data_IF_093483726019
#
_entry.id   IF_093483726019
#
_cell.length_a   1.000
_cell.length_b   1.000
_cell.length_c   1.000
_cell.angle_alpha   90.00
_cell.angle_beta   90.00
_cell.angle_gamma   90.00
#
_symmetry.space_group_name_H-M   'P 1'
#
loop_
_entity.id
_entity.type
_entity.pdbx_description
1 polymer ?
#
# COMPACT_ATOMS: atom_id res chain seq x y z
N UNK A 1 7.67 8.34 18.45
CA UNK A 1 6.67 9.81 17.77
C UNK A 1 7.02 10.05 16.62
N UNK A 2 5.86 9.93 16.10
CA UNK A 2 6.33 10.49 13.95
C UNK A 2 6.43 12.09 13.95
N UNK A 3 6.91 12.45 12.66
CA UNK A 3 7.04 13.29 12.32
C UNK A 3 5.69 14.11 11.89
N UNK A 4 5.40 15.56 12.47
CA UNK A 4 4.18 15.97 12.18
C UNK A 4 3.54 15.93 10.67
N UNK A 5 4.54 15.79 9.75
CA UNK A 5 3.79 15.99 8.11
C UNK A 5 3.90 14.74 7.42
N UNK A 6 3.90 13.53 7.90
CA UNK A 6 3.35 12.12 7.28
C UNK A 6 2.20 11.90 8.16
N UNK A 7 2.07 12.66 8.82
CA UNK A 7 0.78 12.03 9.75
C UNK A 7 -0.69 13.17 9.25
N UNK A 8 -0.04 14.16 8.79
CA UNK A 8 -1.10 15.25 8.33
C UNK A 8 -1.22 15.20 7.08
N UNK A 9 -0.55 14.22 6.27
CA UNK A 9 -0.50 13.53 4.56
C UNK A 9 -1.98 12.65 4.79
N UNK A 10 -1.86 11.77 5.62
CA UNK A 10 -2.49 10.83 5.57
C UNK A 10 -4.25 11.88 6.50
N UNK A 11 -4.41 12.25 7.21
CA UNK A 11 -5.33 13.29 7.99
C UNK A 11 -6.17 13.97 7.03
N UNK A 12 -5.33 14.36 5.53
CA UNK A 12 -6.17 15.30 4.73
C UNK A 12 -6.22 14.31 3.34
N UNK A 13 -6.59 13.11 3.20
CA UNK A 13 -6.72 12.33 2.04
C UNK A 13 -8.28 11.29 2.53
N UNK A 14 -9.32 11.89 1.96
CA UNK A 14 -10.60 10.89 2.35
C UNK A 14 -9.89 10.02 1.93
N UNK A 15 -11.05 9.64 3.15
CA UNK A 15 -10.64 7.63 3.50
C UNK A 15 -11.43 6.67 2.46
N UNK A 16 -10.35 5.98 2.31
CA UNK A 16 -10.88 5.09 0.48
C UNK A 16 -11.71 3.96 1.20
N UNK A 17 -12.88 3.93 -0.47
CA UNK A 17 -14.07 3.00 0.30
C UNK A 17 -13.72 1.61 0.25
N UNK A 18 -14.67 0.86 0.57
CA UNK A 18 -14.47 -0.54 0.77
C UNK A 18 -14.09 -1.61 -0.32
N UNK A 19 -13.14 -1.94 -0.65
CA UNK A 19 -12.76 -2.68 -1.92
C UNK A 19 -11.82 -1.69 -3.03
N UNK A 20 -11.74 -0.36 -2.79
CA UNK A 20 -11.35 0.48 -3.53
C UNK A 20 -9.17 -0.29 -4.06
N UNK A 21 -9.15 -0.45 -5.20
CA UNK A 21 -7.51 -0.78 -5.61
C UNK A 21 -6.44 0.57 -4.99
N UNK A 22 -5.67 0.49 -3.85
CA UNK A 22 -4.87 1.37 -3.75
C UNK A 22 -3.58 1.33 -4.31
N UNK A 23 -2.95 2.26 -5.26
CA UNK A 23 -1.85 2.28 -5.76
C UNK A 23 -0.96 3.54 -5.44
N UNK A 24 0.25 2.92 -4.60
CA UNK A 24 1.34 3.31 -3.73
C UNK A 24 2.38 3.40 -4.88
N UNK A 25 3.07 5.07 -4.69
CA UNK A 25 3.82 5.25 -5.43
C UNK A 25 5.56 5.02 -4.86
N UNK A 26 6.22 4.28 -5.32
CA UNK A 26 7.25 3.93 -4.33
C UNK A 26 8.43 4.78 -5.83
N UNK A 27 9.65 4.53 -5.70
CA UNK A 27 11.09 5.72 -6.02
C UNK A 27 10.63 4.76 -7.32
N UNK A 28 10.62 3.50 -7.67
CA UNK A 28 10.88 2.94 -8.73
C UNK A 28 10.01 1.86 -9.02
N UNK A 29 8.80 1.39 -8.38
CA UNK A 29 7.70 0.80 -9.03
C UNK A 29 6.41 1.24 -8.47
N UNK A 30 4.92 0.36 -8.75
CA UNK A 30 3.90 0.46 -8.33
C UNK A 30 3.74 -0.15 -7.33
N UNK A 31 3.48 -0.50 -5.65
CA UNK A 31 2.98 -1.13 -5.01
C UNK A 31 1.17 -1.18 -4.95
N UNK A 32 0.73 -2.33 -4.77
CA UNK A 32 -0.74 -2.50 -5.00
C UNK A 32 -1.24 -3.00 -3.88
N UNK A 33 -2.65 -2.28 -3.44
CA UNK A 33 -3.21 -3.04 -2.25
C UNK A 33 -4.32 -2.98 -2.68
N UNK A 34 -5.78 -3.48 -1.73
CA UNK A 34 -7.01 -3.59 -1.76
C UNK A 34 -7.41 -3.02 -0.36
N UNK A 35 -8.69 -1.92 -0.12
CA UNK A 35 -8.97 -1.21 0.73
C UNK A 35 -10.22 -2.46 1.60
N UNK A 36 -9.43 -2.74 2.89
CA UNK A 36 -10.83 -3.51 3.46
C UNK A 36 -11.34 -3.29 4.75
N UNK A 37 -11.37 -1.91 4.76
CA UNK A 37 -11.95 -0.43 5.60
C UNK A 37 -11.19 -0.13 7.29
N UNK A 38 -11.73 1.17 7.66
CA UNK A 38 -10.92 0.78 9.03
C UNK A 38 -9.40 1.45 9.09
N UNK A 39 -8.78 2.01 8.45
CA UNK A 39 -7.55 2.02 7.58
C UNK A 39 -6.74 1.43 7.00
N UNK A 40 -7.22 0.06 7.33
CA UNK A 40 -6.62 -1.57 6.33
C UNK A 40 -6.71 -1.45 5.34
N UNK A 41 -5.78 -2.01 5.45
CA UNK A 41 -5.36 -2.73 3.31
C UNK A 41 -4.93 -4.63 3.24
N UNK A 42 -5.55 -5.03 2.68
CA UNK A 42 -4.66 -6.50 1.85
C UNK A 42 -3.70 -6.09 0.96
N UNK A 43 -2.27 -6.37 0.88
CA UNK A 43 -1.18 -6.48 -0.37
C UNK A 43 -0.47 -7.49 0.14
N UNK A 44 0.37 -7.62 -1.40
CA UNK A 44 1.09 -8.65 -1.44
C UNK A 44 2.67 -7.70 -0.70
N UNK A 45 3.02 -9.02 0.12
CA UNK A 45 4.47 -8.46 0.80
C UNK A 45 5.78 -9.53 0.33
N UNK A 46 6.46 -9.16 0.48
CA UNK A 46 8.08 -10.17 0.33
C UNK A 46 7.58 -11.28 1.79
N UNK A 47 7.84 -12.27 1.55
CA UNK A 47 8.19 -13.54 2.75
C UNK A 47 8.94 -12.90 3.45
N UNK A 48 8.80 -12.41 4.53
CA UNK A 48 10.15 -11.59 5.49
C UNK A 48 10.81 -12.88 5.83
N UNK A 49 12.41 -12.62 5.41
CA UNK A 49 13.68 -13.06 6.15
C UNK A 49 14.10 -11.72 6.56
N UNK A 50 14.18 -11.85 7.87
CA UNK A 50 15.19 -11.04 8.51
C UNK A 50 15.14 -9.42 8.77
N UNK A 51 14.85 -8.82 10.01
CA UNK A 51 14.79 -7.55 10.18
C UNK A 51 15.77 -6.60 10.01
N UNK A 52 15.68 -5.86 9.32
CA UNK A 52 16.99 -4.75 9.06
C UNK A 52 17.73 -4.21 7.72
N UNK A 53 16.86 -5.01 6.59
CA UNK A 53 17.12 -4.64 5.08
C UNK A 53 16.36 -3.05 5.28
N UNK A 54 16.78 -2.44 4.63
CA UNK A 54 16.63 -1.28 4.32
C UNK A 54 15.85 -0.92 2.38
N UNK A 55 16.11 -2.67 2.20
CA UNK A 55 15.61 -2.94 0.80
C UNK A 55 14.26 -3.45 0.09
N UNK A 56 13.84 -3.91 1.34
CA UNK A 56 12.60 -4.89 1.38
C UNK A 56 11.29 -3.91 -0.25
N UNK A 57 11.54 -2.86 -0.44
CA UNK A 57 10.96 -2.06 -1.60
C UNK A 57 11.01 -2.94 -2.73
N UNK A 58 12.80 -3.28 -3.12
CA UNK A 58 13.37 -3.77 -4.56
C UNK A 58 12.82 -5.04 -4.25
N UNK A 59 13.04 -5.68 -3.14
CA UNK A 59 13.26 -7.20 -3.20
C UNK A 59 11.31 -7.61 -3.41
N UNK A 60 10.54 -6.62 -3.58
CA UNK A 60 8.99 -7.42 -4.00
C UNK A 60 8.91 -7.73 -5.29
N UNK A 61 9.83 -7.14 -6.17
CA UNK A 61 9.76 -7.81 -7.50
C UNK A 61 11.01 -8.66 -7.96
N UNK A 62 11.68 -8.93 -7.06
CA UNK A 62 12.94 -9.77 -7.32
C UNK A 62 12.79 -11.25 -6.42
N UNK A 63 11.84 -11.37 -5.82
CA UNK A 63 11.36 -12.94 -5.41
C UNK A 63 10.10 -13.61 -5.65
N UNK A 64 10.40 -14.49 -6.09
CA UNK A 64 9.37 -15.74 -6.79
C UNK A 64 8.03 -15.89 -6.07
N UNK A 65 8.01 -15.88 -4.42
CA UNK A 65 6.63 -15.98 -3.38
C UNK A 65 7.05 -14.39 -2.99
N UNK A 66 5.52 -14.14 -2.67
CA UNK A 66 5.19 -13.37 -1.96
C UNK A 66 3.72 -14.04 -0.60
N UNK A 67 3.99 -13.17 0.10
CA UNK A 67 2.98 -13.49 1.85
C UNK A 67 1.51 -12.64 1.06
N UNK A 68 0.12 -12.86 1.62
CA UNK A 68 -1.07 -11.86 1.87
C UNK A 68 -0.87 -11.57 3.14
N UNK A 69 -0.69 -10.48 3.50
CA UNK A 69 -0.57 -9.34 4.38
C UNK A 69 -2.02 -8.43 4.87
N UNK A 70 -2.29 -8.47 5.92
CA UNK A 70 -2.97 -7.09 6.73
C UNK A 70 -2.71 -6.28 7.19
N UNK A 71 -2.65 -5.39 6.95
CA UNK A 71 -1.77 -3.78 7.73
C UNK A 71 -2.65 -2.20 7.27
N UNK A 72 -2.26 -1.75 8.43
CA UNK A 72 -2.64 -0.07 8.07
C UNK A 72 -2.06 0.30 6.82
N UNK A 73 -3.02 1.00 6.13
CA UNK A 73 -2.64 1.41 5.03
C UNK A 73 -1.38 2.28 5.29
N UNK A 74 -1.42 3.26 6.51
CA UNK A 74 -0.52 4.40 7.14
C UNK A 74 0.92 3.73 6.72
N UNK A 75 0.64 2.80 7.40
CA UNK A 75 2.16 1.61 7.52
C UNK A 75 2.99 0.69 6.08
N UNK A 76 1.69 0.41 5.59
CA UNK A 76 2.42 0.12 4.16
C UNK A 76 2.84 1.17 3.27
N UNK A 77 1.90 2.48 3.26
CA UNK A 77 2.72 3.74 2.49
C UNK A 77 3.91 4.18 3.02
N UNK A 78 3.80 4.21 4.24
CA UNK A 78 4.74 5.01 4.78
C UNK A 78 5.26 6.58 4.17
N UNK A 79 6.41 6.84 3.99
CA UNK A 79 6.37 8.38 3.38
C UNK A 79 5.88 8.76 2.20
N UNK A 80 5.59 7.31 1.52
CA UNK A 80 5.32 7.52 0.12
C UNK A 80 4.09 7.80 -0.27
N UNK A 81 3.49 8.30 -1.43
CA UNK A 81 2.50 9.20 -1.62
C UNK A 81 1.31 7.83 -2.58
N UNK A 82 0.07 7.56 -2.03
CA UNK A 82 -1.22 6.70 -2.66
C UNK A 82 -1.99 7.20 -3.34
N UNK A 83 -2.64 6.82 -4.11
CA UNK A 83 -4.08 7.14 -5.11
C UNK A 83 -4.97 6.14 -5.08
N UNK A 84 -6.22 6.30 -4.83
CA UNK A 84 -7.28 5.36 -5.13
C UNK A 84 -6.94 5.23 -6.45
N UNK A 85 -7.40 4.04 -7.36
CA UNK A 85 -7.36 3.66 -8.65
C UNK A 85 -7.73 2.49 -9.18
N UNK A 86 -9.73 2.53 -9.08
CA UNK A 86 -9.74 1.39 -9.84
C UNK A 86 -10.13 1.14 -11.06
N UNK A 87 -8.88 0.43 -11.32
CA UNK A 87 -8.61 1.15 -13.07
C UNK A 87 -9.28 0.53 -14.22
N UNK A 88 -10.69 -0.19 -13.90
CA UNK A 88 -11.31 -1.06 -14.45
C UNK A 88 -12.81 -0.97 -14.31
N UNK A 89 -13.10 -0.49 -13.05
CA UNK A 89 -14.38 0.18 -13.00
C UNK A 89 -15.53 0.64 -14.11
N UNK A 90 -14.84 1.25 -15.41
CA UNK A 90 -15.27 2.30 -15.82
C UNK A 90 -15.47 0.68 -17.61
N UNK A 91 -15.11 0.04 -17.14
CA UNK A 91 -14.61 -0.89 -18.74
C UNK A 91 -15.85 -2.09 -18.26
N UNK A 92 -15.82 -2.44 -16.96
CA UNK A 92 -16.56 -3.81 -16.77
C UNK A 92 -17.86 -3.69 -15.67
N UNK A 93 -19.01 -3.35 -16.33
CA UNK A 93 -20.01 -2.45 -15.57
C UNK A 93 -20.90 -4.46 -14.67
N UNK A 94 -21.24 -4.35 -13.36
CA UNK A 94 -21.78 -5.81 -13.36
C UNK A 94 -23.30 -5.29 -12.90
#
# INVERSE_FOLDING_TARGET
LLPPLTALFSILQPEPQLGDLIEIFRPFYRHWAIYVGNGYVVHLAPPSEIPGAGAASVMSALTDKAIVKKELLYDVAGTDQYRVNNKHDGRYLF
#
